data_IF_082611272380
#
_entry.id   IF_082611272380
#
_cell.length_a   1.000
_cell.length_b   1.000
_cell.length_c   1.000
_cell.angle_alpha   90.00
_cell.angle_beta   90.00
_cell.angle_gamma   90.00
#
_symmetry.space_group_name_H-M   'P 1'
#
loop_
_entity.id
_entity.type
_entity.pdbx_description
1 polymer ?
#
# COMPACT_ATOMS: atom_id res chain seq x y z
N UNK A 1 -14.05 16.13 -16.63
CA UNK A 1 -12.78 15.95 -16.78
C UNK A 1 -12.62 14.87 -14.97
N UNK A 2 -12.29 14.04 -15.16
CA UNK A 2 -12.02 13.21 -13.50
C UNK A 2 -10.58 13.84 -12.84
N UNK A 3 -10.85 14.23 -12.03
CA UNK A 3 -9.46 14.86 -11.35
C UNK A 3 -8.97 13.57 -10.85
N UNK A 4 -7.70 13.48 -11.97
CA UNK A 4 -6.57 12.44 -11.20
C UNK A 4 -5.94 12.87 -10.29
N UNK A 5 -5.62 12.26 -9.23
CA UNK A 5 -5.03 11.91 -8.40
C UNK A 5 -3.51 11.93 -8.94
N UNK A 6 -2.26 12.80 -8.44
CA UNK A 6 -1.28 12.37 -8.69
C UNK A 6 -0.56 10.97 -8.80
N UNK A 7 -1.14 10.34 -8.11
CA UNK A 7 -0.82 8.61 -7.71
C UNK A 7 -1.53 7.87 -9.46
N UNK A 8 -2.69 8.43 -9.65
CA UNK A 8 -3.22 7.84 -10.78
C UNK A 8 -2.54 8.28 -11.92
N UNK A 9 -2.17 9.58 -12.15
CA UNK A 9 -1.29 10.07 -13.32
C UNK A 9 0.44 9.20 -13.58
N UNK A 10 0.82 8.69 -12.11
CA UNK A 10 1.97 8.00 -11.89
C UNK A 10 1.87 6.96 -12.75
N UNK A 11 0.40 6.11 -12.15
CA UNK A 11 -0.17 4.27 -12.25
C UNK A 11 -0.20 4.70 -13.69
N UNK A 12 -1.08 5.69 -14.69
CA UNK A 12 -1.14 5.87 -15.84
C UNK A 12 -0.05 6.23 -16.98
N UNK A 13 1.26 6.31 -16.24
CA UNK A 13 2.61 6.42 -16.91
C UNK A 13 3.01 4.85 -17.28
N UNK A 14 3.85 5.15 -18.94
CA UNK A 14 4.49 3.60 -19.30
C UNK A 14 5.51 2.91 -18.10
N UNK A 15 5.95 3.98 -17.09
CA UNK A 15 6.23 3.37 -15.82
C UNK A 15 5.58 2.66 -15.01
N UNK A 16 4.20 3.19 -14.92
CA UNK A 16 3.04 2.26 -13.66
C UNK A 16 3.07 1.03 -13.46
N UNK A 17 3.32 0.07 -14.29
CA UNK A 17 3.20 -1.05 -13.57
C UNK A 17 4.87 -1.19 -12.79
N UNK A 18 5.65 -0.86 -13.15
CA UNK A 18 6.96 -0.45 -12.11
C UNK A 18 6.55 0.29 -10.81
N UNK A 19 6.04 1.42 -11.16
CA UNK A 19 5.94 2.11 -9.55
C UNK A 19 4.68 1.56 -8.84
N UNK A 20 3.84 0.95 -9.44
CA UNK A 20 2.71 -0.01 -9.09
C UNK A 20 3.58 -1.21 -8.31
N UNK A 21 4.51 -2.20 -8.80
CA UNK A 21 5.15 -2.66 -8.30
C UNK A 21 5.95 -2.19 -6.99
N UNK A 22 6.91 -0.83 -7.14
CA UNK A 22 7.42 -0.55 -6.28
C UNK A 22 6.81 -0.26 -4.99
N UNK A 23 5.74 0.42 -5.06
CA UNK A 23 4.31 0.74 -3.86
C UNK A 23 4.13 -0.15 -3.38
N UNK A 24 3.46 -1.37 -3.93
CA UNK A 24 2.95 -2.91 -3.52
C UNK A 24 4.19 -3.98 -2.49
N UNK A 25 5.60 -3.78 -3.11
CA UNK A 25 6.64 -3.98 -2.20
C UNK A 25 6.87 -3.45 -0.97
N UNK A 26 6.51 -1.94 -1.54
CA UNK A 26 6.86 -1.07 -0.12
C UNK A 26 5.99 -1.32 0.86
N UNK A 27 4.56 -0.88 0.60
CA UNK A 27 3.53 -1.88 1.37
C UNK A 27 3.60 -3.04 2.19
N UNK A 28 4.23 -4.20 1.33
CA UNK A 28 4.43 -5.32 2.32
C UNK A 28 5.21 -5.77 2.94
N UNK A 29 6.40 -4.49 2.86
CA UNK A 29 7.75 -4.70 3.72
C UNK A 29 6.96 -3.96 5.14
N UNK A 30 5.80 -2.83 4.79
CA UNK A 30 5.58 -2.08 6.10
C UNK A 30 4.47 -2.96 6.77
N UNK A 31 3.75 -3.52 6.04
CA UNK A 31 2.56 -4.43 6.59
C UNK A 31 3.82 -5.73 7.02
N UNK A 32 4.80 -6.53 6.94
CA UNK A 32 5.68 -7.66 7.76
C UNK A 32 6.12 -6.83 8.47
N UNK A 33 6.42 -5.76 8.66
CA UNK A 33 7.11 -5.20 10.26
C UNK A 33 6.44 -4.96 11.08
N UNK A 34 5.06 -4.39 10.87
CA UNK A 34 4.23 -3.85 11.49
C UNK A 34 3.30 -5.22 12.36
N UNK A 35 3.38 -6.50 11.80
CA UNK A 35 2.87 -8.08 12.23
C UNK A 35 3.83 -8.79 12.76
N UNK A 36 5.10 -8.21 12.72
CA UNK A 36 6.33 -8.62 13.67
C UNK A 36 6.32 -8.16 14.84
N UNK A 37 6.18 -6.19 15.53
CA UNK A 37 5.66 -5.66 16.15
C UNK A 37 4.68 -6.18 17.15
N UNK A 38 3.58 -6.29 16.11
CA UNK A 38 2.51 -6.81 16.92
C UNK A 38 2.88 -8.51 17.47
N UNK A 39 3.30 -9.00 16.90
CA UNK A 39 3.92 -10.52 17.44
C UNK A 39 4.94 -10.37 18.67
N UNK A 40 5.58 -9.33 18.52
CA UNK A 40 6.32 -8.92 19.91
C UNK A 40 5.87 -8.65 21.42
N UNK A 41 4.89 -9.20 21.80
CA UNK A 41 4.12 -8.57 22.72
C UNK A 41 4.02 -7.11 22.93
N UNK A 42 3.30 -6.35 22.55
CA UNK A 42 3.51 -4.67 22.74
C UNK A 42 1.73 -4.70 23.42
N UNK A 43 2.26 -3.80 24.10
CA UNK A 43 1.87 -3.09 25.20
C UNK A 43 0.02 -2.66 24.63
N UNK A 44 -1.05 -3.04 24.70
CA UNK A 44 -2.35 -3.29 24.65
C UNK A 44 -2.63 -1.44 23.79
N UNK A 45 -2.36 -0.48 24.53
CA UNK A 45 -2.58 0.88 24.06
C UNK A 45 -1.57 1.08 22.86
N UNK A 46 -0.91 0.38 22.73
CA UNK A 46 0.13 0.64 21.19
C UNK A 46 -0.77 -0.43 20.45
N UNK A 47 -0.84 -1.64 20.57
CA UNK A 47 -1.89 -2.68 20.15
C UNK A 47 -2.79 -2.09 18.62
N UNK A 48 -3.50 -1.07 19.39
CA UNK A 48 -5.05 -0.54 18.78
C UNK A 48 -4.29 -0.02 17.20
N UNK A 49 -3.40 1.24 18.26
CA UNK A 49 -2.54 2.17 16.76
C UNK A 49 -1.96 1.17 16.00
N UNK A 50 -1.39 0.30 16.27
CA UNK A 50 -0.13 -0.67 15.37
C UNK A 50 -1.42 -1.61 14.20
N UNK A 51 -2.38 -2.09 15.23
CA UNK A 51 -3.53 -2.91 14.06
C UNK A 51 -3.76 -1.99 13.28
N UNK A 52 -4.90 -0.61 13.82
CA UNK A 52 -5.45 0.21 12.89
C UNK A 52 -4.20 0.43 11.80
N UNK A 53 -2.78 0.95 11.66
CA UNK A 53 -2.33 1.21 10.84
C UNK A 53 -1.87 -0.30 9.74
N UNK A 54 -1.92 -1.37 10.30
CA UNK A 54 -1.86 -2.45 9.75
C UNK A 54 -3.15 -2.88 8.55
N UNK A 55 -4.00 -2.41 9.34
CA UNK A 55 -4.99 -2.74 8.14
C UNK A 55 -5.01 -1.35 7.28
N UNK A 56 -4.79 -0.19 7.57
CA UNK A 56 -5.05 0.61 6.51
C UNK A 56 -3.58 0.28 5.55
N UNK A 57 -2.75 -0.23 5.85
CA UNK A 57 -1.90 -0.89 4.73
C UNK A 57 -2.26 -1.53 3.94
N UNK A 58 -3.07 -3.02 4.72
CA UNK A 58 -3.78 -3.55 3.90
C UNK A 58 -4.79 -3.54 2.86
N UNK A 59 -5.45 -2.08 3.63
CA UNK A 59 -6.52 -1.72 2.33
C UNK A 59 -6.22 -0.49 1.07
N UNK A 60 -4.81 0.13 1.64
CA UNK A 60 -4.10 0.33 0.17
C UNK A 60 -3.73 -0.46 -0.38
N UNK A 61 -2.75 -1.38 0.03
CA UNK A 61 -2.42 -2.17 -0.80
C UNK A 61 -3.64 -3.26 -1.81
N UNK A 62 -4.93 -3.39 -1.73
CA UNK A 62 -6.11 -3.96 -2.12
C UNK A 62 -6.55 -2.89 -3.38
N UNK A 63 -6.71 -1.86 -2.71
CA UNK A 63 -6.38 -0.28 -3.79
C UNK A 63 -6.28 -0.45 -4.81
N UNK A 64 -4.43 -0.25 -4.73
CA UNK A 64 -3.17 -0.80 -5.39
C UNK A 64 -3.37 -2.12 -6.46
N UNK A 65 -4.07 -2.84 -6.01
CA UNK A 65 -4.17 -4.30 -6.57
C UNK A 65 -5.29 -3.81 -7.65
N UNK A 66 -6.55 -3.39 -7.27
CA UNK A 66 -7.92 -2.99 -8.22
C UNK A 66 -7.45 -1.83 -8.84
N UNK A 67 -6.47 -1.50 -9.07
CA UNK A 67 -6.29 0.34 -10.12
C UNK A 67 -5.87 -0.38 -11.50
N UNK A 68 -6.09 0.06 -12.16
CA UNK A 68 -5.68 0.12 -13.45
C UNK A 68 -4.18 0.34 -13.75
N UNK A 69 -2.57 -0.43 -14.35
CA UNK A 69 -2.17 0.42 -14.75
C UNK A 69 -1.73 0.20 -16.59
N UNK A 70 -1.59 1.54 -17.02
CA UNK A 70 -1.20 1.49 -18.44
C UNK A 70 -1.17 0.38 -19.01
N UNK A 71 -1.70 -0.26 -20.34
CA UNK A 71 -1.18 -1.06 -21.44
C UNK A 71 -0.16 -0.77 -21.60
N UNK A 72 1.05 -1.93 -21.59
CA UNK A 72 2.08 -1.58 -22.20
C UNK A 72 2.13 -1.66 -23.43
N UNK A 73 2.90 -0.50 -24.27
CA UNK A 73 2.60 -0.43 -25.91
C UNK A 73 3.15 -1.64 -25.85
#
# INVERSE_FOLDING_TARGET
MPVMTELEARLAAPDGEETRRALLAHLADLHWQLRQQLAASVPRADYRDLAAIAQAVEAARDVLLCHPTAPRP
#
